data_IF_737841579894
#
_entry.id   IF_737841579894
#
_cell.length_a   1.000
_cell.length_b   1.000
_cell.length_c   1.000
_cell.angle_alpha   90.00
_cell.angle_beta   90.00
_cell.angle_gamma   90.00
#
_symmetry.space_group_name_H-M   'P 1'
#
loop_
_entity.id
_entity.type
_entity.pdbx_description
1 polymer ?
#
# COMPACT_ATOMS: atom_id res chain seq x y z
N UNK A 1 -3.93 -18.70 17.13
CA UNK A 1 -4.55 -19.55 16.07
C UNK A 1 -5.52 -19.48 15.92
N UNK A 2 -6.34 -18.44 15.06
CA UNK A 2 -7.85 -18.61 14.44
C UNK A 2 -7.91 -19.56 13.78
N UNK A 3 -7.15 -20.36 13.08
CA UNK A 3 -7.13 -21.27 11.66
C UNK A 3 -6.30 -22.54 12.00
N UNK A 4 -5.07 -22.66 13.23
CA UNK A 4 -4.26 -23.69 13.15
C UNK A 4 -2.98 -23.71 11.99
N UNK A 5 -2.93 -22.61 11.44
CA UNK A 5 -1.95 -21.93 10.44
C UNK A 5 -1.07 -21.48 11.28
N UNK A 6 0.63 -21.78 10.77
CA UNK A 6 1.52 -20.87 11.26
C UNK A 6 1.67 -19.91 10.30
N UNK A 7 1.86 -18.56 11.26
CA UNK A 7 1.80 -17.31 10.66
C UNK A 7 3.56 -17.30 10.09
N UNK A 8 3.83 -16.79 9.54
CA UNK A 8 6.00 -16.43 9.32
C UNK A 8 5.69 -15.21 8.85
N UNK A 9 6.57 -14.23 9.55
CA UNK A 9 6.38 -12.88 9.37
C UNK A 9 7.53 -12.26 9.27
N UNK A 10 7.85 -12.02 8.07
CA UNK A 10 8.90 -11.41 7.23
C UNK A 10 9.04 -9.65 7.66
N UNK A 11 10.25 -9.48 7.94
CA UNK A 11 10.35 -7.89 8.44
C UNK A 11 11.43 -7.14 8.11
N UNK A 12 11.19 -6.16 7.14
CA UNK A 12 12.14 -5.19 6.25
C UNK A 12 12.34 -3.77 6.55
N UNK A 13 11.54 -3.81 7.69
CA UNK A 13 11.74 -2.19 8.08
C UNK A 13 10.71 -1.37 8.45
N UNK A 14 10.15 -0.07 8.70
CA UNK A 14 9.17 0.57 8.84
C UNK A 14 9.41 2.13 7.77
N UNK A 15 8.04 2.10 7.48
CA UNK A 15 7.27 3.45 6.93
C UNK A 15 7.93 4.23 7.56
N UNK A 16 8.23 5.17 8.60
CA UNK A 16 9.40 6.53 9.10
C UNK A 16 10.59 6.35 8.39
N UNK A 17 11.30 5.24 8.14
CA UNK A 17 12.68 5.42 7.92
C UNK A 17 12.86 5.75 6.29
N UNK A 18 11.74 5.26 5.29
CA UNK A 18 11.24 5.08 4.20
C UNK A 18 10.79 6.41 3.73
N UNK A 19 9.84 7.22 4.53
CA UNK A 19 9.85 8.13 4.42
C UNK A 19 11.24 9.16 4.80
N UNK A 20 11.87 9.35 5.37
CA UNK A 20 13.23 9.90 5.88
C UNK A 20 13.88 9.55 4.55
N UNK A 21 14.01 8.60 4.08
CA UNK A 21 15.25 8.24 3.27
C UNK A 21 14.24 8.84 1.57
N UNK A 22 12.53 8.94 1.57
CA UNK A 22 12.28 9.97 0.43
C UNK A 22 11.73 10.81 0.71
N UNK A 23 12.40 11.33 1.36
CA UNK A 23 12.12 13.10 1.94
C UNK A 23 9.84 13.08 1.86
N UNK A 24 9.62 12.41 1.75
CA UNK A 24 7.71 12.58 1.48
C UNK A 24 7.37 11.35 2.50
N UNK A 25 5.75 11.70 2.40
CA UNK A 25 4.90 10.67 2.48
C UNK A 25 4.50 9.65 1.39
N UNK A 26 4.31 8.38 1.37
CA UNK A 26 3.60 7.78 0.35
C UNK A 26 2.60 8.63 -0.12
N UNK A 27 1.74 8.56 -1.10
CA UNK A 27 1.03 8.62 -1.66
C UNK A 27 0.29 7.59 -3.32
N UNK A 28 -0.83 7.74 -3.31
CA UNK A 28 -1.68 7.00 -4.35
C UNK A 28 -0.89 6.94 -5.53
N UNK A 29 -0.01 7.73 -6.21
CA UNK A 29 0.75 7.75 -7.31
C UNK A 29 2.48 6.92 -7.03
N UNK A 30 2.33 6.99 -5.56
CA UNK A 30 4.05 6.59 -5.31
C UNK A 30 3.85 6.01 -4.12
N UNK A 31 3.34 4.83 -4.09
CA UNK A 31 3.38 3.51 -3.46
C UNK A 31 4.64 3.32 -3.07
N UNK A 32 5.43 3.54 -2.79
CA UNK A 32 7.23 3.18 -2.31
C UNK A 32 7.02 1.93 -0.86
N UNK A 33 6.18 2.53 0.32
CA UNK A 33 6.36 1.45 1.18
C UNK A 33 5.36 0.02 0.62
N UNK A 34 4.63 0.10 -0.57
CA UNK A 34 4.26 -1.18 -0.94
C UNK A 34 5.66 -1.72 -1.67
N UNK A 35 6.00 -1.24 -2.46
CA UNK A 35 6.83 -1.91 -3.12
C UNK A 35 8.36 -2.09 -2.26
N UNK A 36 8.74 -1.75 -1.29
CA UNK A 36 10.14 -1.66 0.08
C UNK A 36 9.30 -2.81 0.77
N UNK A 37 8.56 -2.51 1.33
CA UNK A 37 7.95 -3.26 2.27
C UNK A 37 7.11 -4.41 2.33
N UNK A 38 6.61 -5.02 0.95
CA UNK A 38 5.89 -5.82 0.59
C UNK A 38 6.52 -6.69 -0.65
N UNK A 39 6.84 -5.97 -1.70
CA UNK A 39 6.95 -6.79 -2.71
C UNK A 39 8.28 -7.03 -2.49
N UNK A 40 9.24 -6.39 -2.69
CA UNK A 40 10.66 -6.91 -2.57
C UNK A 40 10.91 -8.03 -1.55
N UNK A 41 10.38 -7.92 -0.36
CA UNK A 41 10.62 -9.08 0.66
C UNK A 41 9.99 -10.06 0.26
N UNK A 42 8.90 -10.00 -0.39
CA UNK A 42 7.86 -10.97 -0.45
C UNK A 42 8.75 -12.04 -1.84
N UNK A 43 9.48 -10.93 -2.61
CA UNK A 43 10.80 -11.92 -3.61
C UNK A 43 11.45 -12.54 -3.09
N UNK A 44 12.14 -12.10 -2.07
CA UNK A 44 12.91 -12.62 -1.33
C UNK A 44 12.53 -13.90 -1.00
N UNK A 45 11.87 -13.85 0.26
CA UNK A 45 10.97 -14.70 0.78
C UNK A 45 10.26 -16.15 -0.17
N UNK A 46 10.08 -15.49 -1.11
CA UNK A 46 9.07 -16.63 -2.12
C UNK A 46 10.73 -17.82 -2.98
N UNK A 47 12.02 -16.46 -3.11
CA UNK A 47 12.74 -17.59 -3.99
C UNK A 47 13.52 -18.50 -2.11
N UNK A 48 13.83 -17.46 -1.02
CA UNK A 48 14.30 -18.74 -0.20
C UNK A 48 13.50 -19.88 -0.12
N UNK A 49 11.93 -19.46 0.05
CA UNK A 49 10.94 -20.83 0.34
C UNK A 49 11.33 -21.94 -0.59
N UNK A 50 11.07 -21.35 -1.99
CA UNK A 50 11.09 -22.02 -3.41
C UNK A 50 12.88 -22.90 -2.93
N UNK A 51 13.32 -22.73 -2.41
CA UNK A 51 14.98 -23.35 -2.59
C UNK A 51 15.31 -23.98 -1.55
N UNK A 52 14.54 -23.44 0.03
CA UNK A 52 14.95 -24.68 0.42
C UNK A 52 14.02 -25.83 0.85
N UNK A 53 12.33 -25.73 0.13
CA UNK A 53 12.19 -27.09 -0.09
C UNK A 53 12.14 -27.72 -1.20
N UNK A 54 12.87 -27.19 -1.46
CA UNK A 54 13.75 -28.01 -3.24
C UNK A 54 12.22 -28.16 -4.30
N UNK A 55 11.04 -27.49 -3.98
CA UNK A 55 10.01 -27.63 -5.00
C UNK A 55 9.44 -25.89 -5.14
N UNK A 56 9.00 -25.84 -5.75
CA UNK A 56 7.86 -24.72 -6.11
C UNK A 56 6.48 -24.77 -5.79
N UNK A 57 5.94 -23.74 -5.09
CA UNK A 57 4.60 -23.45 -4.83
C UNK A 57 3.78 -22.60 -4.96
N UNK A 58 2.52 -22.42 -4.55
CA UNK A 58 1.57 -21.64 -5.30
C UNK A 58 1.23 -20.32 -3.90
N UNK A 59 1.28 -19.16 -4.45
CA UNK A 59 0.91 -18.13 -3.82
C UNK A 59 -0.04 -17.55 -3.88
N UNK A 60 -1.48 -17.38 -3.19
CA UNK A 60 -2.61 -16.97 -3.27
C UNK A 60 -2.99 -15.56 -2.72
N UNK A 61 -3.62 -14.66 -3.36
CA UNK A 61 -3.76 -13.29 -3.16
C UNK A 61 -5.14 -13.14 -3.31
N UNK A 62 -5.79 -12.13 -1.99
CA UNK A 62 -6.94 -11.80 -1.56
C UNK A 62 -7.08 -10.71 -2.61
N UNK A 63 -6.76 -10.66 -3.77
CA UNK A 63 -6.80 -9.14 -4.60
C UNK A 63 -7.83 -9.06 -5.43
N UNK A 64 -8.96 -8.23 -5.48
CA UNK A 64 -10.24 -8.29 -5.83
C UNK A 64 -10.32 -7.63 -7.40
N UNK A 65 -10.90 -7.47 -8.38
CA UNK A 65 -11.06 -6.37 -9.27
C UNK A 65 -12.24 -5.03 -8.94
N UNK A 66 -13.39 -5.10 -7.29
CA UNK A 66 -13.82 -4.30 -7.50
C UNK A 66 -13.34 -3.67 -6.13
N UNK A 67 -12.41 -4.12 -5.99
CA UNK A 67 -11.26 -3.46 -4.53
C UNK A 67 -11.21 -1.69 -5.23
N UNK A 68 -10.85 -1.54 -6.65
CA UNK A 68 -10.74 0.04 -7.35
C UNK A 68 -10.64 -0.12 -9.07
N UNK A 69 -10.82 0.67 -9.42
CA UNK A 69 -10.61 1.03 -11.08
C UNK A 69 -9.38 0.40 -11.87
N UNK A 70 -8.24 0.96 -11.03
CA UNK A 70 -6.79 0.18 -11.49
C UNK A 70 -6.91 -1.55 -11.35
N UNK A 71 -7.07 -2.08 -10.15
CA UNK A 71 -7.56 -3.12 -10.29
C UNK A 71 -8.53 -4.04 -11.29
N UNK A 72 -9.31 -3.39 -11.69
CA UNK A 72 -10.49 -3.52 -12.43
C UNK A 72 -9.62 -3.93 -13.69
N UNK A 73 -8.89 -2.85 -14.52
CA UNK A 73 -8.42 -2.65 -15.76
C UNK A 73 -7.21 -3.34 -15.55
N UNK A 74 -6.78 -3.77 -14.28
CA UNK A 74 -5.23 -4.64 -14.01
C UNK A 74 -5.49 -6.50 -14.52
N UNK A 75 -7.07 -6.64 -13.50
CA UNK A 75 -7.14 -7.91 -13.84
C UNK A 75 -8.09 -8.43 -14.72
N UNK A 76 -8.71 -7.38 -15.86
CA UNK A 76 -9.64 -7.49 -16.79
C UNK A 76 -9.58 -8.71 -17.45
N UNK A 77 -8.58 -9.13 -17.80
CA UNK A 77 -8.35 -10.96 -18.65
C UNK A 77 -8.03 -11.39 -17.33
N UNK A 78 -7.71 -11.82 -16.03
CA UNK A 78 -7.40 -12.84 -15.25
C UNK A 78 -9.32 -13.64 -14.64
N UNK A 79 -8.87 -14.90 -15.26
CA UNK A 79 -10.26 -15.80 -14.84
C UNK A 79 -9.82 -16.00 -13.14
N UNK A 80 -11.13 -16.30 -12.37
CA UNK A 80 -11.15 -16.58 -11.18
C UNK A 80 -10.10 -18.07 -11.21
N UNK A 81 -9.43 -18.46 -10.07
CA UNK A 81 -9.01 -19.72 -10.12
C UNK A 81 -7.64 -19.99 -10.98
N UNK A 82 -7.35 -18.77 -12.45
CA UNK A 82 -6.28 -19.22 -12.69
C UNK A 82 -4.72 -19.03 -12.27
N UNK A 83 -4.24 -20.00 -12.76
CA UNK A 83 -2.46 -20.11 -11.87
C UNK A 83 -1.53 -19.55 -13.06
N UNK A 84 -1.18 -18.51 -12.70
CA UNK A 84 -0.10 -17.61 -13.54
C UNK A 84 0.99 -17.47 -12.92
N UNK A 85 2.33 -17.48 -13.71
CA UNK A 85 3.57 -17.21 -13.18
C UNK A 85 3.66 -15.73 -12.68
N UNK A 86 4.64 -15.43 -11.55
CA UNK A 86 5.03 -14.30 -11.02
C UNK A 86 5.34 -13.02 -11.98
N UNK A 87 5.82 -13.17 -13.12
CA UNK A 87 6.43 -12.28 -14.13
C UNK A 87 4.91 -11.74 -14.90
N UNK A 88 4.02 -12.48 -14.96
CA UNK A 88 2.64 -12.03 -16.48
C UNK A 88 1.87 -11.86 -14.98
N UNK A 89 1.67 -11.97 -13.52
CA UNK A 89 0.80 -10.90 -12.88
C UNK A 89 1.78 -9.82 -12.42
N UNK A 90 2.88 -9.54 -12.42
CA UNK A 90 3.12 -8.00 -11.90
C UNK A 90 4.75 -8.10 -13.13
N UNK A 91 4.48 -7.62 -14.34
CA UNK A 91 5.56 -7.76 -15.03
C UNK A 91 7.28 -6.71 -14.54
N UNK A 92 6.97 -5.48 -14.31
CA UNK A 92 7.66 -4.56 -13.44
C UNK A 92 8.19 -5.40 -12.15
N UNK A 93 7.43 -6.08 -11.78
CA UNK A 93 7.93 -6.31 -10.17
C UNK A 93 8.39 -7.85 -9.66
N UNK A 94 7.71 -8.89 -10.66
CA UNK A 94 8.38 -9.77 -10.33
C UNK A 94 8.92 -10.63 -11.40
N UNK A 95 10.47 -10.59 -10.97
CA UNK A 95 11.28 -11.25 -12.16
C UNK A 95 10.99 -13.12 -12.44
N UNK A 96 11.86 -13.23 -13.57
CA UNK A 96 11.32 -14.73 -14.09
C UNK A 96 12.33 -15.49 -13.17
N UNK A 97 12.89 -15.39 -12.61
CA UNK A 97 13.40 -16.67 -11.79
C UNK A 97 12.46 -17.04 -10.57
N UNK A 98 12.02 -16.43 -10.23
CA UNK A 98 10.75 -17.42 -9.29
C UNK A 98 9.84 -18.00 -10.02
N UNK A 99 9.43 -17.98 -11.84
CA UNK A 99 9.14 -18.76 -12.36
C UNK A 99 10.02 -19.99 -12.46
N UNK A 100 11.04 -19.94 -13.26
CA UNK A 100 12.13 -21.09 -12.49
C UNK A 100 12.18 -21.95 -11.52
N UNK A 101 12.06 -21.17 -10.55
CA UNK A 101 11.76 -21.85 -8.99
C UNK A 101 10.62 -22.23 -8.79
N UNK A 102 9.49 -22.32 -9.90
CA UNK A 102 8.27 -22.93 -9.98
C UNK A 102 7.48 -22.42 -9.01
N UNK A 103 7.86 -21.27 -8.28
CA UNK A 103 6.34 -20.35 -8.05
C UNK A 103 5.59 -19.66 -9.10
N UNK A 104 4.34 -19.98 -8.44
CA UNK A 104 2.97 -19.61 -9.08
C UNK A 104 1.91 -18.54 -8.38
N UNK A 105 1.14 -17.55 -8.79
CA UNK A 105 0.06 -17.31 -8.18
C UNK A 105 -1.39 -17.23 -9.11
N UNK A 106 -2.17 -17.05 -7.96
CA UNK A 106 -3.40 -17.67 -7.98
C UNK A 106 -4.35 -16.56 -6.92
N UNK A 107 -5.54 -15.82 -7.96
CA UNK A 107 -6.07 -14.89 -7.21
C UNK A 107 -7.55 -15.77 -7.29
N UNK A 108 -7.95 -16.24 -6.19
CA UNK A 108 -9.11 -17.09 -6.01
C UNK A 108 -10.32 -16.07 -5.53
N UNK A 109 -10.38 -15.01 -5.70
CA UNK A 109 -11.93 -14.29 -5.07
C UNK A 109 -11.40 -13.52 -5.78
N UNK A 110 -10.74 -12.97 -7.17
CA UNK A 110 -10.21 -12.13 -8.50
C UNK A 110 -11.90 -11.56 -8.88
N UNK A 111 -12.95 -11.98 -8.64
CA UNK A 111 -14.22 -11.74 -9.21
C UNK A 111 -15.18 -11.23 -8.03
N UNK A 112 -14.94 -11.58 -6.78
CA UNK A 112 -15.73 -11.18 -5.69
C UNK A 112 -16.19 -9.71 -5.44
N UNK A 113 -17.05 -9.82 -5.45
CA UNK A 113 -17.80 -8.04 -4.76
C UNK A 113 -17.35 -7.61 -3.19
N UNK A 114 -17.56 -6.32 -3.09
CA UNK A 114 -17.58 -6.70 -1.41
C UNK A 114 -18.59 -7.11 -0.96
N UNK A 115 -19.62 -7.20 -1.01
CA UNK A 115 -20.69 -8.48 -0.62
C UNK A 115 -20.47 -9.65 -0.65
N UNK A 116 -19.83 -10.30 -1.57
CA UNK A 116 -19.96 -11.74 -1.26
C UNK A 116 -18.58 -12.11 -0.42
N UNK A 117 -17.61 -11.19 -0.60
CA UNK A 117 -16.42 -10.93 0.80
C UNK A 117 -17.44 -11.08 1.87
N UNK A 118 -18.19 -10.06 2.53
CA UNK A 118 -18.71 -9.50 3.50
C UNK A 118 -19.68 -10.91 4.12
N UNK A 119 -20.54 -11.25 3.23
CA UNK A 119 -21.31 -12.56 3.32
C UNK A 119 -20.63 -13.70 3.86
N UNK A 120 -19.14 -14.20 2.59
CA UNK A 120 -18.38 -15.41 3.47
C UNK A 120 -17.80 -15.20 4.77
N UNK A 121 -17.49 -14.02 5.24
CA UNK A 121 -16.84 -13.87 6.57
C UNK A 121 -17.92 -13.87 7.40
N UNK A 122 -18.26 -13.47 7.38
CA UNK A 122 -20.06 -13.30 8.35
C UNK A 122 -19.08 -12.69 9.69
N UNK A 123 -19.83 -13.19 11.29
CA UNK A 123 -19.12 -12.50 12.11
C UNK A 123 -17.59 -12.48 11.87
N UNK A 124 -16.32 -13.11 11.61
CA UNK A 124 -15.33 -13.44 11.30
C UNK A 124 -14.93 -12.07 10.48
N UNK A 125 -15.78 -10.76 10.04
CA UNK A 125 -15.31 -9.87 9.66
C UNK A 125 -14.45 -8.90 10.31
N UNK A 126 -13.89 -8.07 10.09
CA UNK A 126 -12.97 -7.15 11.10
C UNK A 126 -13.83 -6.33 11.51
N UNK A 127 -13.64 -5.94 12.63
CA UNK A 127 -14.57 -5.12 13.14
C UNK A 127 -14.73 -3.19 13.18
N UNK A 128 -13.04 -2.83 12.73
CA UNK A 128 -13.57 -1.72 12.34
C UNK A 128 -14.45 -1.57 10.63
N UNK A 129 -15.09 -2.25 9.83
CA UNK A 129 -15.54 -2.07 9.34
C UNK A 129 -17.12 -1.77 9.86
N UNK A 130 -17.46 -2.31 10.70
CA UNK A 130 -18.53 -1.81 11.47
C UNK A 130 -18.61 -0.65 11.89
N UNK A 131 -17.30 -0.22 12.37
CA UNK A 131 -17.21 1.17 13.08
C UNK A 131 -17.10 2.07 11.80
N UNK A 132 -17.34 1.47 10.43
CA UNK A 132 -17.88 2.41 9.64
C UNK A 132 -16.30 2.87 8.61
N UNK A 133 -14.72 1.78 8.88
CA UNK A 133 -13.99 1.94 7.84
C UNK A 133 -14.71 1.46 6.75
N UNK A 134 -14.35 1.79 5.01
CA UNK A 134 -14.61 1.47 4.07
C UNK A 134 -13.54 0.03 3.30
N UNK A 135 -12.06 0.31 4.58
CA UNK A 135 -11.04 -0.48 3.75
C UNK A 135 -10.45 -0.77 5.06
N UNK A 136 -9.86 -1.64 5.49
CA UNK A 136 -8.90 -2.57 6.45
C UNK A 136 -7.80 -2.88 5.93
N UNK A 137 -7.19 -2.45 6.44
CA UNK A 137 -5.32 -2.81 5.96
C UNK A 137 -4.05 -1.99 6.54
N UNK A 138 -3.35 -1.35 6.57
CA UNK A 138 -2.06 -0.59 7.50
C UNK A 138 -3.00 0.20 8.22
N UNK A 139 -2.77 0.92 9.22
CA UNK A 139 -2.96 1.64 10.58
C UNK A 139 -2.51 2.74 11.03
N UNK A 140 -2.59 3.80 10.52
CA UNK A 140 -3.45 4.49 9.58
C UNK A 140 -2.45 4.26 8.12
N UNK A 141 -3.02 4.65 7.41
CA UNK A 141 -2.30 3.83 6.01
C UNK A 141 -2.07 5.79 5.59
N UNK A 142 -0.71 6.15 5.33
CA UNK A 142 -0.39 7.09 4.75
C UNK A 142 -0.98 7.37 3.39
N UNK A 143 -0.20 6.12 2.74
CA UNK A 143 -1.12 6.69 1.17
C UNK A 143 -2.86 6.49 0.97
N UNK A 144 -3.33 6.58 2.53
CA UNK A 144 -4.75 6.62 2.15
C UNK A 144 -5.18 7.91 1.77
N UNK A 145 -6.57 8.12 1.64
CA UNK A 145 -7.35 9.56 1.61
C UNK A 145 -6.86 9.98 2.80
N UNK A 146 -7.51 11.41 2.37
CA UNK A 146 -7.20 12.35 4.20
C UNK A 146 -8.01 12.43 4.94
N UNK A 147 -9.32 11.84 4.55
CA UNK A 147 -10.51 11.31 5.27
C UNK A 147 -10.22 10.15 6.25
N UNK A 148 -10.04 9.08 5.45
CA UNK A 148 -9.43 8.31 5.83
C UNK A 148 -8.47 8.31 7.38
N UNK A 149 -7.56 8.96 6.97
CA UNK A 149 -6.00 9.68 7.46
C UNK A 149 -6.75 10.27 9.24
N UNK A 150 -7.75 11.22 8.50
CA UNK A 150 -8.48 11.98 9.84
C UNK A 150 -8.80 10.75 11.02
N UNK A 151 -9.69 9.81 10.18
CA UNK A 151 -10.84 9.01 11.30
C UNK A 151 -9.74 7.91 11.65
N UNK A 152 -8.51 7.12 11.07
CA UNK A 152 -8.00 6.59 11.77
C UNK A 152 -7.10 7.05 12.69
N UNK A 153 -6.33 8.08 12.62
CA UNK A 153 -5.69 9.21 13.76
C UNK A 153 -6.66 9.58 14.98
N UNK A 154 -7.76 9.51 14.59
CA UNK A 154 -8.95 9.92 15.45
C UNK A 154 -9.66 8.88 16.43
N UNK A 155 -9.39 7.90 15.83
CA UNK A 155 -10.30 6.56 16.27
C UNK A 155 -10.35 5.84 17.86
N UNK A 156 -8.52 5.86 17.95
CA UNK A 156 -8.46 5.12 19.38
C UNK A 156 -7.25 5.90 19.79
N UNK A 157 -6.72 5.21 21.23
CA UNK A 157 -5.63 5.72 21.61
C UNK A 157 -4.27 5.46 20.34
N UNK A 158 -4.37 3.87 20.11
CA UNK A 158 -2.96 3.96 18.98
C UNK A 158 -3.02 4.64 17.94
N UNK A 159 -4.42 4.97 17.03
CA UNK A 159 -4.57 5.46 16.41
C UNK A 159 -4.49 7.69 16.91
N UNK A 160 -4.45 7.58 18.19
CA UNK A 160 -3.95 9.14 18.35
C UNK A 160 -1.90 8.82 18.65
N UNK A 161 -1.34 8.09 19.23
CA UNK A 161 -0.23 7.93 19.35
C UNK A 161 0.26 7.65 17.95
N UNK A 162 -0.19 7.45 17.15
CA UNK A 162 0.51 7.05 15.39
C UNK A 162 0.39 8.69 14.83
N UNK A 163 -0.94 9.36 15.10
CA UNK A 163 -1.05 11.18 15.11
C UNK A 163 0.37 11.64 15.34
N UNK A 164 0.48 11.65 16.45
CA UNK A 164 1.95 12.44 16.87
C UNK A 164 3.20 12.08 16.26
N UNK A 165 3.02 10.29 16.31
CA UNK A 165 4.66 10.23 15.52
C UNK A 165 4.60 10.84 14.16
N UNK A 166 3.41 10.75 13.30
CA UNK A 166 3.39 10.83 11.92
C UNK A 166 3.58 12.78 11.80
N UNK A 167 2.95 13.77 12.68
CA UNK A 167 3.24 15.17 13.21
C UNK A 167 4.73 15.44 13.33
N UNK A 168 5.68 14.54 13.89
CA UNK A 168 7.19 14.62 14.20
C UNK A 168 7.41 14.45 13.11
N UNK A 169 7.44 13.41 12.19
CA UNK A 169 7.67 13.18 10.80
C UNK A 169 7.67 14.15 9.99
N UNK A 170 6.35 14.63 10.16
CA UNK A 170 6.01 15.40 8.99
C UNK A 170 6.88 16.93 8.89
N UNK A 171 7.46 17.29 10.59
CA UNK A 171 7.96 18.77 10.91
C UNK A 171 9.46 18.12 10.49
N UNK A 172 9.60 17.11 11.04
CA UNK A 172 11.51 16.77 10.53
C UNK A 172 11.50 16.80 8.97
N UNK A 173 10.80 15.96 8.06
CA UNK A 173 10.90 16.01 6.65
C UNK A 173 10.18 17.79 6.14
N UNK A 174 9.40 18.38 6.76
CA UNK A 174 9.12 19.80 6.16
C UNK A 174 8.09 19.34 5.16
N UNK A 175 7.02 18.01 5.61
CA UNK A 175 5.99 18.25 4.00
C UNK A 175 5.07 17.52 4.91
N UNK A 176 3.84 17.69 4.32
CA UNK A 176 2.56 17.50 4.71
C UNK A 176 2.27 16.50 4.81
N UNK A 177 1.10 15.88 5.28
CA UNK A 177 0.29 14.33 5.77
C UNK A 177 -0.58 14.80 4.97
N UNK A 178 -1.47 15.53 5.01
CA UNK A 178 -2.84 15.74 4.29
C UNK A 178 -2.59 16.61 2.73
N UNK A 179 -3.93 16.68 2.45
CA UNK A 179 -3.64 17.77 1.46
C UNK A 179 -4.38 18.73 1.57
N UNK A 180 -3.89 20.07 0.99
CA UNK A 180 -4.43 21.44 1.49
C UNK A 180 -6.17 21.37 1.13
N UNK A 181 -6.21 20.72 0.08
CA UNK A 181 -8.03 21.17 -0.36
C UNK A 181 -8.90 20.13 0.84
N UNK A 182 -8.89 19.08 1.20
CA UNK A 182 -9.60 18.28 2.01
C UNK A 182 -10.00 18.68 3.80
N UNK A 183 -8.33 18.84 4.40
CA UNK A 183 -8.19 18.74 5.55
C UNK A 183 -7.23 20.32 5.84
N UNK A 184 -6.69 20.80 5.49
CA UNK A 184 -5.39 21.65 5.59
C UNK A 184 -5.87 23.02 6.06
N UNK A 185 -6.88 23.50 5.62
CA UNK A 185 -7.58 24.51 6.24
C UNK A 185 -8.27 24.04 7.66
N UNK A 186 -8.65 23.45 8.28
CA UNK A 186 -9.42 23.24 9.30
C UNK A 186 -8.76 22.79 10.42
N UNK A 187 -8.98 24.04 11.29
CA UNK A 187 -7.83 23.99 12.73
C UNK A 187 -7.68 22.73 13.71
N UNK A 188 -8.29 21.61 13.42
CA UNK A 188 -8.74 20.40 14.77
C UNK A 188 -7.54 19.44 13.68
N UNK A 189 -7.34 19.94 12.30
CA UNK A 189 -6.10 19.46 11.54
C UNK A 189 -4.84 20.05 11.21
N UNK A 190 -4.83 21.08 11.89
CA UNK A 190 -3.46 21.80 11.91
C UNK A 190 -1.87 21.43 12.05
N UNK A 191 -2.10 20.81 12.93
CA UNK A 191 -0.86 19.53 13.41
C UNK A 191 -0.48 18.93 12.53
N UNK A 192 -1.21 18.14 11.01
CA UNK A 192 -0.92 17.34 10.41
C UNK A 192 -0.35 18.16 8.82
N UNK A 193 -0.26 19.81 9.12
CA UNK A 193 0.06 20.74 7.97
C UNK A 193 1.19 21.85 7.97
N UNK A 194 2.30 21.11 8.11
CA UNK A 194 3.66 21.69 8.00
C UNK A 194 3.78 22.85 7.10
N UNK A 195 3.90 24.33 7.67
CA UNK A 195 3.89 25.14 6.51
C UNK A 195 5.34 24.97 6.08
N UNK A 196 5.25 24.58 4.85
CA UNK A 196 5.93 24.86 3.90
C UNK A 196 6.31 26.02 2.81
N UNK A 197 7.54 27.01 3.67
CA UNK A 197 7.75 28.41 2.93
C UNK A 197 7.13 27.99 1.47
N UNK A 198 5.71 28.63 0.85
CA UNK A 198 5.35 29.28 -0.26
C UNK A 198 7.31 29.27 -1.06
N UNK A 199 7.18 28.78 -2.12
CA UNK A 199 8.33 29.10 -2.55
C UNK A 199 7.49 30.40 -3.88
N UNK A 200 7.75 31.41 -3.49
CA UNK A 200 7.34 32.84 -3.97
C UNK A 200 8.18 32.56 -5.84
N UNK A 201 6.62 32.42 -6.91
CA UNK A 201 6.82 32.29 -7.76
C UNK A 201 8.41 32.68 -7.86
N UNK A 202 9.15 32.05 -8.34
CA UNK A 202 10.42 32.23 -8.75
C UNK A 202 10.96 31.91 -10.20
N UNK A 203 11.26 33.06 -11.10
CA UNK A 203 11.76 32.98 -11.98
C UNK A 203 11.73 32.00 -12.89
N UNK A 204 11.40 32.29 -14.09
CA UNK A 204 11.07 31.46 -15.42
C UNK A 204 12.46 30.87 -15.87
N UNK A 205 13.48 30.45 -15.55
CA UNK A 205 14.57 30.00 -15.81
C UNK A 205 14.96 28.49 -15.35
N UNK A 206 13.99 27.62 -14.49
CA UNK A 206 14.15 26.41 -14.10
C UNK A 206 13.57 25.39 -14.44
N UNK A 207 12.96 25.83 -15.43
CA UNK A 207 11.48 24.89 -15.87
C UNK A 207 11.84 23.77 -16.91
N UNK A 208 13.31 24.24 -17.08
CA UNK A 208 14.18 23.02 -18.45
C UNK A 208 15.02 22.07 -17.99
N UNK A 209 15.28 21.74 -16.65
CA UNK A 209 16.14 21.22 -15.98
C UNK A 209 15.74 19.86 -15.45
N UNK A 210 14.26 19.69 -15.03
CA UNK A 210 13.78 18.22 -14.71
C UNK A 210 14.23 17.17 -15.57
N UNK A 211 15.22 15.83 -15.73
CA UNK A 211 14.87 14.78 -16.47
C UNK A 211 13.18 14.44 -16.99
N UNK A 212 12.81 13.85 -17.80
CA UNK A 212 11.94 13.69 -18.31
C UNK A 212 11.62 11.98 -17.34
N UNK A 213 10.12 12.29 -16.51
CA UNK A 213 9.87 11.20 -16.04
C UNK A 213 9.65 10.03 -16.72
N UNK A 214 10.83 8.92 -16.43
CA UNK A 214 10.71 7.61 -17.48
C UNK A 214 9.47 6.33 -16.58
N UNK A 215 8.21 7.35 -16.40
CA UNK A 215 7.49 6.39 -16.00
C UNK A 215 6.43 6.50 -16.48
N UNK A 216 5.85 7.24 -18.05
CA UNK A 216 4.97 7.39 -18.46
C UNK A 216 4.88 7.19 -19.97
N UNK A 217 5.09 5.38 -20.11
CA UNK A 217 4.78 4.57 -21.37
C UNK A 217 4.82 3.21 -21.00
N UNK A 218 4.01 3.14 -20.79
CA UNK A 218 3.18 2.08 -21.22
C UNK A 218 1.56 1.91 -20.42
#
# INVERSE_FOLDING_TARGET
EMYGVEIRVVNGGDVPTLVRKYKRFPSDAARFCTDELKIKLGKVFYAELAKSQGAGFEVWYGMRRAESHQREKRYSGTVCDEVMPPHLFMPSKYPLYLDKLGVSIRLPIVDWSTSDVFEFMGDELNPLYSQGFDRVGCFPCLAGGDAWKVKAFDHDDFGRSQRIAVVQLAHEIKKNVLTTRAYGSKVANADLMVQTKRKTKLEHDDLFDAPPCMMCQI
#
